data_IF_811701660698
#
_entry.id   IF_811701660698
#
_cell.length_a   1.000
_cell.length_b   1.000
_cell.length_c   1.000
_cell.angle_alpha   90.00
_cell.angle_beta   90.00
_cell.angle_gamma   90.00
#
_symmetry.space_group_name_H-M   'P 1'
#
loop_
_entity.id
_entity.type
_entity.pdbx_description
1 polymer ?
#
# COMPACT_ATOMS: atom_id res chain seq x y z
N UNK A 1 1.44 11.98 5.51
CA UNK A 1 -0.09 11.63 4.85
C UNK A 1 0.03 10.12 5.00
N UNK A 2 -0.72 9.72 5.88
CA UNK A 2 -0.85 7.89 6.01
C UNK A 2 -2.39 7.66 6.14
N UNK A 3 -3.42 7.92 6.46
CA UNK A 3 -4.80 8.18 6.57
C UNK A 3 -4.75 8.10 5.13
N UNK A 4 -5.41 7.11 4.64
CA UNK A 4 -5.60 6.87 2.87
C UNK A 4 -7.06 6.17 2.40
N UNK A 5 -6.99 5.69 1.52
CA UNK A 5 -8.60 4.36 1.21
C UNK A 5 -7.93 3.45 1.06
N UNK A 6 -6.59 3.23 1.97
CA UNK A 6 -6.64 1.41 2.39
C UNK A 6 -7.52 1.10 3.40
N UNK A 7 -8.08 1.63 4.57
CA UNK A 7 -8.93 1.60 5.25
C UNK A 7 -10.64 0.88 4.32
N UNK A 8 -11.14 0.87 3.38
CA UNK A 8 -12.22 0.38 2.90
C UNK A 8 -11.89 -0.99 1.83
N UNK A 9 -10.81 -0.94 1.98
CA UNK A 9 -10.22 -2.34 1.21
C UNK A 9 -9.54 -3.37 2.28
N UNK A 10 -8.87 -3.14 3.06
CA UNK A 10 -7.75 -3.78 3.78
C UNK A 10 -8.93 -4.73 4.57
N UNK A 11 -10.10 -3.95 5.59
CA UNK A 11 -11.03 -4.70 6.72
C UNK A 11 -11.11 -6.16 6.18
N UNK A 12 -12.03 -6.30 5.01
CA UNK A 12 -12.60 -7.61 4.07
C UNK A 12 -11.43 -8.42 4.14
N UNK A 13 -10.27 -8.40 3.49
CA UNK A 13 -9.22 -9.54 3.58
C UNK A 13 -8.54 -9.56 5.10
N UNK A 14 -8.04 -8.59 6.26
CA UNK A 14 -7.76 -8.80 7.44
C UNK A 14 -8.74 -9.83 8.27
N UNK A 15 -10.32 -9.75 8.04
CA UNK A 15 -11.20 -10.73 8.66
C UNK A 15 -11.47 -11.93 8.30
N UNK A 16 -11.37 -12.19 7.00
CA UNK A 16 -11.24 -13.27 5.83
C UNK A 16 -10.01 -14.53 6.49
N UNK A 17 -8.43 -13.16 6.64
CA UNK A 17 -7.58 -13.96 6.92
C UNK A 17 -7.51 -14.53 8.84
N UNK A 18 -7.89 -13.26 9.32
CA UNK A 18 -7.95 -13.60 10.62
C UNK A 18 -9.37 -14.48 11.50
N UNK A 19 -10.07 -15.16 10.79
CA UNK A 19 -11.58 -15.52 11.22
C UNK A 19 -11.88 -15.29 12.17
N UNK A 20 -11.78 -14.74 12.72
CA UNK A 20 -12.65 -14.19 13.92
C UNK A 20 -12.50 -12.18 14.27
N UNK A 21 -13.56 -11.91 14.52
CA UNK A 21 -13.48 -10.14 14.34
C UNK A 21 -12.79 -9.74 15.53
N UNK A 22 -12.74 -10.39 16.61
CA UNK A 22 -11.67 -10.09 18.20
C UNK A 22 -10.08 -10.53 17.29
N UNK A 23 -9.53 -11.25 16.83
CA UNK A 23 -8.79 -11.06 16.19
C UNK A 23 -8.18 -10.80 15.32
N UNK A 24 -8.84 -10.08 14.22
CA UNK A 24 -8.84 -9.03 13.41
C UNK A 24 -8.17 -7.70 14.15
N UNK A 25 -8.86 -7.27 15.12
CA UNK A 25 -8.74 -5.96 15.98
C UNK A 25 -7.27 -5.99 16.28
N UNK A 26 -6.85 -7.33 16.89
CA UNK A 26 -5.36 -7.61 17.55
C UNK A 26 -4.58 -6.95 15.96
N UNK A 27 -4.87 -7.90 15.13
CA UNK A 27 -3.95 -7.53 14.16
C UNK A 27 -3.66 -6.09 14.01
N UNK A 28 -5.08 -5.14 13.97
CA UNK A 28 -4.97 -3.50 13.53
C UNK A 28 -3.86 -3.35 14.46
N UNK A 29 -4.36 -3.59 15.69
CA UNK A 29 -3.51 -2.54 16.99
C UNK A 29 -2.13 -2.77 16.67
N UNK A 30 -1.54 -4.59 16.53
CA UNK A 30 -0.25 -4.63 16.12
C UNK A 30 0.91 -4.14 15.06
N UNK A 31 -0.43 -4.41 13.98
CA UNK A 31 0.36 -3.20 12.81
C UNK A 31 0.78 -2.36 13.37
N UNK A 32 -0.66 -1.30 13.35
CA UNK A 32 -0.06 0.20 14.48
C UNK A 32 1.02 0.35 14.92
N UNK A 33 1.26 -0.40 15.70
CA UNK A 33 2.44 -0.41 16.59
C UNK A 33 4.10 -0.63 16.09
N UNK A 34 3.84 -1.92 15.55
CA UNK A 34 5.16 -2.32 14.28
C UNK A 34 5.04 -0.99 13.38
N UNK A 35 4.53 -0.38 12.94
CA UNK A 35 4.47 1.00 12.07
C UNK A 35 5.16 1.81 12.92
N UNK A 36 4.85 1.98 14.26
CA UNK A 36 5.44 3.90 14.75
C UNK A 36 6.80 2.93 15.22
N UNK A 37 7.35 1.90 15.24
CA UNK A 37 8.31 1.70 15.77
C UNK A 37 9.57 1.54 14.59
N UNK A 38 8.79 1.19 12.98
CA UNK A 38 9.22 1.37 12.12
C UNK A 38 9.97 2.90 11.83
N UNK A 39 8.53 3.79 12.21
CA UNK A 39 8.71 4.92 11.42
C UNK A 39 10.04 5.80 12.37
N UNK A 40 10.20 5.71 13.98
CA UNK A 40 10.64 6.23 14.74
C UNK A 40 12.67 5.72 14.09
N UNK A 41 12.45 4.37 13.90
CA UNK A 41 13.96 3.91 12.63
C UNK A 41 14.31 4.86 11.73
N UNK A 42 12.93 5.18 11.12
CA UNK A 42 13.44 5.73 9.60
C UNK A 42 13.38 7.29 10.11
N UNK A 43 12.91 8.09 11.38
CA UNK A 43 13.39 9.06 11.57
C UNK A 43 14.90 9.58 12.24
N UNK A 44 15.39 8.52 12.86
CA UNK A 44 16.69 8.45 12.96
C UNK A 44 17.67 8.39 11.94
N UNK A 45 17.31 7.42 11.12
CA UNK A 45 17.85 7.68 9.37
C UNK A 45 17.75 8.88 8.92
N UNK A 46 17.09 9.77 9.06
CA UNK A 46 16.67 10.94 8.03
C UNK A 46 17.27 12.11 8.91
N UNK A 47 17.79 11.96 10.15
CA UNK A 47 19.02 12.94 10.88
C UNK A 47 20.05 12.29 10.75
N UNK A 48 20.84 11.35 10.81
CA UNK A 48 21.92 10.65 9.79
C UNK A 48 22.13 10.49 8.93
N UNK A 49 21.23 10.69 7.98
CA UNK A 49 21.89 10.81 6.54
C UNK A 49 20.90 11.49 6.10
N UNK A 50 21.13 13.13 6.07
CA UNK A 50 20.24 14.13 5.61
C UNK A 50 20.24 14.57 4.21
N UNK A 51 20.54 13.25 3.47
CA UNK A 51 20.47 13.90 1.92
C UNK A 51 18.76 13.28 1.21
N UNK A 52 18.70 14.46 0.24
CA UNK A 52 17.24 14.00 -0.81
C UNK A 52 17.30 12.77 -1.01
N UNK A 53 16.02 11.69 -1.33
CA UNK A 53 16.17 10.48 -1.43
C UNK A 53 15.64 9.62 -0.67
N UNK A 54 15.02 9.45 0.45
CA UNK A 54 14.81 8.60 1.64
C UNK A 54 15.65 7.78 1.63
N UNK A 55 14.47 6.58 1.68
CA UNK A 55 14.79 5.16 1.06
C UNK A 55 16.14 4.58 0.27
N UNK A 56 16.03 5.21 -0.73
CA UNK A 56 16.92 5.23 -1.55
C UNK A 56 18.24 5.32 -1.55
N UNK A 57 18.04 6.39 -0.71
CA UNK A 57 19.65 7.40 -0.40
C UNK A 57 20.30 6.55 1.22
N UNK A 58 19.57 6.10 1.70
CA UNK A 58 20.26 5.03 3.30
C UNK A 58 20.79 3.55 2.21
N UNK A 59 19.71 3.02 1.38
CA UNK A 59 20.52 2.00 0.88
C UNK A 59 21.71 2.05 0.23
N UNK A 60 21.99 3.14 -0.65
CA UNK A 60 23.03 3.38 -1.48
C UNK A 60 24.20 3.73 -0.12
N UNK A 61 24.16 4.58 0.51
CA UNK A 61 24.81 4.96 1.43
C UNK A 61 25.30 4.03 2.23
N UNK A 62 24.98 2.60 2.81
CA UNK A 62 25.30 1.80 3.65
C UNK A 62 25.94 0.53 2.57
N UNK A 63 25.16 0.00 1.73
CA UNK A 63 25.15 -0.66 0.86
C UNK A 63 25.75 -0.56 -0.70
N UNK A 64 26.13 0.71 -0.75
CA UNK A 64 26.69 0.72 -2.56
C UNK A 64 25.84 1.20 -3.48
N UNK A 65 26.39 1.02 -4.57
CA UNK A 65 25.38 1.76 -5.77
C UNK A 65 24.78 0.73 -6.41
N UNK A 66 24.89 -0.68 -5.90
CA UNK A 66 23.96 -1.87 -6.91
C UNK A 66 22.91 -2.52 -5.72
N UNK A 67 23.27 -2.27 -4.68
CA UNK A 67 21.69 -2.51 -3.63
C UNK A 67 20.41 -0.99 -3.75
N UNK A 68 21.47 -0.14 -3.79
CA UNK A 68 20.67 1.30 -4.35
C UNK A 68 19.88 1.55 -5.65
N UNK A 69 20.20 0.80 -6.58
CA UNK A 69 19.96 0.85 -7.96
C UNK A 69 18.51 -0.63 -7.66
N UNK A 70 18.50 -1.67 -6.90
CA UNK A 70 17.80 -2.40 -7.20
C UNK A 70 16.80 -1.59 -5.55
N UNK A 71 17.03 -1.43 -4.92
CA UNK A 71 16.01 -0.70 -4.38
C UNK A 71 14.85 0.44 -5.20
N UNK A 72 15.75 1.84 -5.96
CA UNK A 72 14.89 2.02 -7.20
C UNK A 72 14.34 1.43 -8.37
N UNK A 73 15.07 0.19 -8.64
CA UNK A 73 14.53 0.01 -9.52
C UNK A 73 13.02 -1.29 -9.18
N UNK A 74 12.78 -1.62 -7.80
CA UNK A 74 11.86 -2.44 -7.53
C UNK A 74 10.95 -1.21 -6.92
N UNK A 75 10.99 -0.09 -6.80
CA UNK A 75 10.03 1.03 -6.12
C UNK A 75 8.97 1.71 -7.52
N UNK A 76 10.11 1.88 -8.65
CA UNK A 76 9.46 2.65 -10.09
C UNK A 76 8.51 1.61 -10.69
N UNK A 77 9.09 0.31 -11.02
CA UNK A 77 8.32 -0.97 -11.42
C UNK A 77 7.87 -1.50 -10.92
N UNK A 78 7.71 -1.86 -9.68
CA UNK A 78 6.68 -2.64 -8.86
C UNK A 78 5.73 -1.79 -7.86
N UNK A 79 6.23 -1.22 -6.92
CA UNK A 79 5.93 -0.30 -5.95
C UNK A 79 4.51 0.49 -6.48
N UNK A 80 5.06 1.21 -7.19
CA UNK A 80 4.54 2.52 -7.46
C UNK A 80 3.42 2.12 -7.93
N UNK A 81 3.49 1.23 -9.01
CA UNK A 81 2.36 1.17 -10.52
C UNK A 81 1.60 0.13 -9.80
N UNK A 82 1.91 -0.86 -8.71
CA UNK A 82 0.90 -1.92 -8.21
C UNK A 82 -0.02 -0.74 -7.02
N UNK A 83 0.98 0.33 -6.83
CA UNK A 83 -0.02 0.91 -5.36
C UNK A 83 -1.05 1.45 -6.60
N UNK A 84 -1.05 2.19 -7.08
CA UNK A 84 -1.88 3.13 -8.37
C UNK A 84 -2.98 1.99 -9.08
N UNK A 85 -2.98 1.38 -9.01
CA UNK A 85 -3.40 -0.15 -9.78
C UNK A 85 -4.68 -0.43 -8.64
N UNK A 86 -4.29 -0.97 -7.74
CA UNK A 86 -5.08 -0.87 -6.16
C UNK A 86 -5.94 -0.06 -6.32
N UNK A 87 -5.34 1.15 -5.84
CA UNK A 87 -6.09 2.31 -5.59
C UNK A 87 -7.25 2.27 -7.14
N UNK A 88 -6.93 2.55 -7.88
CA UNK A 88 -7.64 2.55 -9.36
C UNK A 88 -9.46 1.46 -9.44
N UNK A 89 -8.75 0.00 -8.65
CA UNK A 89 -9.54 -0.93 -9.36
C UNK A 89 -10.22 -0.63 -8.12
N UNK A 90 -9.84 -0.36 -6.73
CA UNK A 90 -10.69 -0.07 -5.59
C UNK A 90 -11.12 1.12 -5.92
N UNK A 91 -11.37 2.38 -6.71
CA UNK A 91 -12.46 3.40 -7.15
C UNK A 91 -13.23 2.77 -7.73
N UNK A 92 -12.56 1.53 -8.69
CA UNK A 92 -14.15 1.11 -9.83
C UNK A 92 -15.11 0.18 -9.39
N UNK A 93 -14.59 -0.61 -8.15
CA UNK A 93 -15.62 -1.15 -7.32
C UNK A 93 -16.53 -0.41 -6.77
N UNK A 94 -16.38 0.75 -6.33
CA UNK A 94 -17.24 1.54 -5.29
C UNK A 94 -18.11 2.24 -5.72
N UNK A 95 -17.77 2.46 -7.17
CA UNK A 95 -18.40 3.20 -8.38
C UNK A 95 -19.83 2.32 -8.81
N UNK A 96 -18.95 0.91 -8.93
CA UNK A 96 -20.30 0.09 -10.27
C UNK A 96 -21.31 -0.63 -8.79
N UNK A 97 -20.71 -0.67 -7.66
CA UNK A 97 -21.55 -1.05 -6.66
C UNK A 97 -22.62 -0.92 -6.74
N UNK A 98 -23.40 0.47 -6.27
CA UNK A 98 -24.75 1.42 -6.74
C UNK A 98 -25.62 0.67 -7.67
N UNK A 99 -24.70 0.36 -8.92
CA UNK A 99 -25.32 0.13 -10.43
C UNK A 99 -25.77 -1.67 -10.34
N UNK A 100 -24.57 -2.28 -9.47
CA UNK A 100 -24.60 -3.78 -9.36
C UNK A 100 -24.77 -4.29 -7.78
N UNK A 101 -25.75 -4.15 -7.26
CA UNK A 101 -26.45 -3.59 -5.84
C UNK A 101 -26.39 -5.43 -5.26
N UNK A 102 -26.81 -6.20 -6.09
CA UNK A 102 -27.20 -7.90 -5.94
C UNK A 102 -26.53 -8.67 -6.90
N UNK A 103 -25.02 -7.96 -7.97
CA UNK A 103 -24.56 -9.34 -8.53
C UNK A 103 -23.22 -8.36 -8.61
N UNK A 104 -22.20 -9.56 -9.18
CA UNK A 104 -20.95 -9.09 -9.28
C UNK A 104 -21.25 -8.30 -10.50
N UNK A 105 -20.36 -6.73 -10.30
CA UNK A 105 -19.90 -6.24 -11.71
C UNK A 105 -19.50 -6.93 -12.89
N UNK A 106 -19.19 -7.11 -13.82
CA UNK A 106 -18.54 -7.10 -15.29
C UNK A 106 -16.80 -6.79 -14.92
N UNK A 107 -16.09 -7.90 -14.91
CA UNK A 107 -15.18 -8.19 -14.62
C UNK A 107 -14.25 -6.72 -15.80
N UNK A 108 -14.49 -7.55 -16.84
CA UNK A 108 -14.17 -5.91 -17.84
C UNK A 108 -14.98 -4.83 -17.89
N UNK A 109 -15.65 -4.01 -17.15
CA UNK A 109 -16.08 -3.19 -17.15
C UNK A 109 -15.86 -2.33 -15.66
N UNK A 110 -15.47 -3.14 -14.72
CA UNK A 110 -13.79 -2.71 -13.64
C UNK A 110 -12.89 -2.71 -14.10
N UNK A 111 -12.51 -3.35 -14.69
CA UNK A 111 -10.73 -3.38 -15.34
C UNK A 111 -10.79 -2.30 -15.87
N UNK A 112 -11.86 -1.90 -17.16
CA UNK A 112 -11.62 -0.85 -17.95
C UNK A 112 -11.90 0.64 -17.47
N UNK A 113 -12.99 1.02 -16.20
CA UNK A 113 -12.98 1.58 -15.51
C UNK A 113 -11.60 2.07 -14.70
N UNK A 114 -10.62 0.92 -13.80
CA UNK A 114 -9.43 0.92 -13.96
C UNK A 114 -8.65 1.90 -14.22
N UNK A 115 -8.24 1.26 -15.43
CA UNK A 115 -7.83 1.34 -16.79
C UNK A 115 -7.34 2.57 -17.04
N UNK A 116 -8.74 3.38 -17.23
CA UNK A 116 -9.14 4.84 -17.37
C UNK A 116 -8.67 5.90 -16.46
N UNK A 117 -8.68 5.27 -15.39
CA UNK A 117 -8.55 6.32 -13.98
C UNK A 117 -6.86 6.03 -13.51
N UNK A 118 -5.93 5.21 -14.47
CA UNK A 118 -4.80 5.57 -14.05
C UNK A 118 -3.73 6.06 -14.99
#
# INVERSE_FOLDING_TARGET
>A
NIIGSGIFVSPKGVLENAGSVGLALIVWILTGLITAVGALCYAELGVTIPKSGGDYSYVKDIFGGLAGFLRLWIAVLVIYPTNQAVIALTFSNYVLQPLFPTCFAPESGLRLLAAICL
#
